data_IF_887377058649
#
_entry.id   IF_887377058649
#
_cell.length_a   1.000
_cell.length_b   1.000
_cell.length_c   1.000
_cell.angle_alpha   90.00
_cell.angle_beta   90.00
_cell.angle_gamma   90.00
#
_symmetry.space_group_name_H-M   'P 1'
#
loop_
_entity.id
_entity.type
_entity.pdbx_description
1 polymer ?
#
# COMPACT_ATOMS: atom_id res chain seq x y z
N UNK A 1 19.08 13.41 -0.60
CA UNK A 1 18.94 13.71 0.77
C UNK A 1 19.09 11.92 1.38
N UNK A 2 18.45 11.22 1.21
CA UNK A 2 18.40 9.98 1.79
C UNK A 2 19.51 8.83 0.87
N UNK A 3 19.94 9.21 -0.05
CA UNK A 3 21.00 8.04 -0.91
C UNK A 3 22.52 8.88 -0.41
N UNK A 4 22.62 10.36 0.23
CA UNK A 4 23.54 11.06 1.05
C UNK A 4 23.54 10.45 2.57
N UNK A 5 22.63 10.30 3.19
CA UNK A 5 22.89 9.78 4.26
C UNK A 5 22.99 7.81 4.46
N UNK A 6 22.94 7.29 3.83
CA UNK A 6 23.32 5.54 3.50
C UNK A 6 24.80 5.84 3.25
N UNK A 7 25.41 6.60 2.06
CA UNK A 7 26.54 6.63 1.82
C UNK A 7 26.97 6.99 3.29
N UNK A 8 26.70 7.70 4.23
CA UNK A 8 28.08 8.55 5.74
C UNK A 8 27.47 6.90 5.88
N UNK A 9 26.67 5.91 6.39
CA UNK A 9 26.32 5.08 6.67
C UNK A 9 27.16 3.86 5.97
N UNK A 10 27.66 3.31 5.35
CA UNK A 10 28.25 2.50 4.65
C UNK A 10 29.84 2.87 4.67
N UNK A 11 30.08 4.30 4.91
CA UNK A 11 31.82 4.79 4.62
C UNK A 11 31.72 4.25 6.32
N UNK A 12 31.25 3.88 7.21
CA UNK A 12 31.50 4.16 8.78
C UNK A 12 31.60 2.65 9.52
N UNK A 13 32.06 1.74 8.99
CA UNK A 13 32.03 0.63 9.79
C UNK A 13 32.63 0.54 11.08
N UNK A 14 32.14 0.27 11.64
CA UNK A 14 31.18 -1.69 11.98
C UNK A 14 29.83 -1.11 11.82
N UNK A 15 29.70 0.02 11.79
CA UNK A 15 27.85 1.08 11.73
C UNK A 15 27.77 0.20 10.08
N UNK A 16 28.01 -0.05 9.08
CA UNK A 16 27.93 -0.22 7.92
C UNK A 16 26.39 -0.54 7.43
N UNK A 17 26.02 -1.58 8.45
CA UNK A 17 24.55 -1.92 8.36
C UNK A 17 23.70 -1.30 8.99
N UNK A 18 23.86 0.29 9.58
CA UNK A 18 22.64 0.55 10.74
C UNK A 18 22.01 1.31 9.62
N UNK A 19 20.61 1.07 9.71
CA UNK A 19 19.25 1.22 9.89
C UNK A 19 18.78 2.33 11.12
N UNK A 20 19.36 3.83 10.24
CA UNK A 20 19.27 4.99 11.09
C UNK A 20 17.83 5.24 11.40
N UNK A 21 16.71 4.52 10.92
CA UNK A 21 15.29 4.74 11.11
C UNK A 21 14.57 3.98 11.44
N UNK A 22 15.39 2.48 11.65
CA UNK A 22 14.74 1.76 12.56
C UNK A 22 14.21 1.62 13.78
N UNK A 23 14.73 2.17 15.21
CA UNK A 23 13.46 2.60 16.30
C UNK A 23 12.58 3.48 15.76
N UNK A 24 11.85 4.58 14.53
CA UNK A 24 11.17 5.18 14.27
C UNK A 24 9.89 4.12 14.30
N UNK A 25 10.83 2.64 12.82
CA UNK A 25 10.09 2.14 12.43
C UNK A 25 9.33 0.98 13.37
N UNK A 26 10.11 0.30 13.88
CA UNK A 26 9.46 -0.63 15.57
C UNK A 26 8.98 -0.18 16.56
N UNK A 27 9.04 1.51 16.28
CA UNK A 27 8.05 2.03 17.52
C UNK A 27 6.69 2.28 16.78
N UNK A 28 6.43 2.63 15.47
CA UNK A 28 5.12 2.76 14.95
C UNK A 28 4.55 1.24 15.36
N UNK A 29 5.17 -0.21 14.99
CA UNK A 29 4.69 -1.17 15.11
C UNK A 29 4.04 -1.46 16.79
N UNK A 30 4.58 -1.06 17.47
CA UNK A 30 4.60 -1.40 19.40
C UNK A 30 3.06 -0.41 19.39
N UNK A 31 3.35 1.20 18.79
CA UNK A 31 1.75 1.83 19.36
C UNK A 31 0.58 0.92 18.70
N UNK A 32 1.01 1.03 17.46
CA UNK A 32 -0.36 -0.28 16.64
C UNK A 32 -1.04 -0.99 17.01
N UNK A 33 -0.22 -1.98 18.24
CA UNK A 33 -0.73 -3.51 18.68
C UNK A 33 -1.80 -3.24 19.03
N UNK A 34 -3.16 -2.45 18.98
CA UNK A 34 -4.39 -2.61 19.52
C UNK A 34 -4.96 -2.49 18.23
N UNK A 35 -4.51 -1.59 16.83
CA UNK A 35 -5.33 -2.00 15.92
C UNK A 35 -5.21 -2.85 15.21
N UNK A 36 -3.40 -3.64 15.12
CA UNK A 36 -2.78 -4.92 14.72
C UNK A 36 -3.66 -6.08 15.35
N UNK A 37 -4.06 -6.32 16.76
CA UNK A 37 -4.78 -6.94 16.95
C UNK A 37 -5.87 -7.05 16.56
N UNK A 38 -6.67 -6.12 16.35
CA UNK A 38 -8.38 -6.01 16.03
C UNK A 38 -8.33 -6.20 14.66
N UNK A 39 -7.42 -5.78 13.17
CA UNK A 39 -7.42 -6.18 11.89
C UNK A 39 -6.85 -8.00 11.71
N UNK A 40 -6.15 -8.34 12.38
CA UNK A 40 -5.97 -9.33 12.35
C UNK A 40 -7.15 -10.86 12.98
N UNK A 41 -7.92 -10.20 13.91
CA UNK A 41 -9.31 -10.96 14.55
C UNK A 41 -10.09 -10.93 13.62
N UNK A 42 -10.00 -9.74 12.81
CA UNK A 42 -11.05 -9.60 11.63
C UNK A 42 -10.90 -10.18 10.68
N UNK A 43 -9.65 -9.92 9.90
CA UNK A 43 -9.25 -11.21 8.69
C UNK A 43 -9.66 -12.68 8.89
N UNK A 44 -9.33 -13.42 10.22
CA UNK A 44 -9.07 -14.61 10.67
C UNK A 44 -10.27 -15.07 10.63
N UNK A 45 -11.43 -14.28 11.40
CA UNK A 45 -13.24 -13.97 11.07
C UNK A 45 -13.33 -14.09 10.13
N UNK A 46 -13.22 -13.40 9.21
CA UNK A 46 -13.34 -13.12 7.68
C UNK A 46 -13.16 -14.27 6.67
N UNK A 47 -11.45 -15.00 6.96
CA UNK A 47 -10.90 -16.22 6.26
C UNK A 47 -11.88 -17.49 6.91
N UNK A 48 -12.52 -17.51 8.06
CA UNK A 48 -13.68 -18.56 8.27
C UNK A 48 -14.75 -18.31 7.66
N UNK A 49 -14.95 -17.40 7.41
CA UNK A 49 -16.36 -17.58 7.18
C UNK A 49 -16.29 -17.52 5.36
N UNK A 50 -15.41 -17.30 4.55
CA UNK A 50 -14.99 -16.67 3.22
C UNK A 50 -15.57 -17.51 1.87
N UNK A 51 -15.94 -18.82 2.60
CA UNK A 51 -16.40 -19.73 1.40
C UNK A 51 -18.09 -19.66 1.45
N UNK A 52 -18.69 -19.22 2.58
CA UNK A 52 -19.99 -18.89 3.16
C UNK A 52 -20.63 -17.34 2.25
N UNK A 53 -19.64 -16.64 2.24
CA UNK A 53 -19.59 -15.28 1.75
C UNK A 53 -20.18 -15.06 0.05
N UNK A 54 -21.47 -14.15 -0.09
CA UNK A 54 -21.90 -14.37 -1.99
C UNK A 54 -20.89 -13.01 -2.35
N UNK A 55 -20.68 -12.80 -3.74
CA UNK A 55 -20.12 -12.04 -4.19
C UNK A 55 -20.06 -10.53 -3.97
N UNK A 56 -21.15 -10.01 -3.53
CA UNK A 56 -21.23 -8.83 -2.98
C UNK A 56 -20.86 -8.29 -1.63
N UNK A 57 -21.12 -9.37 -1.02
CA UNK A 57 -20.49 -9.14 0.53
C UNK A 57 -18.61 -9.43 0.09
N UNK A 58 -18.40 -10.11 -0.36
CA UNK A 58 -16.92 -10.47 -0.90
C UNK A 58 -16.92 -9.39 -1.20
N UNK A 59 -17.02 -8.47 -2.18
CA UNK A 59 -17.42 -6.83 -2.60
C UNK A 59 -17.09 -5.80 -1.37
N UNK A 60 -17.37 -5.55 -0.79
CA UNK A 60 -17.62 -5.09 0.36
C UNK A 60 -16.46 -4.92 1.40
N UNK A 61 -16.08 -6.51 1.59
CA UNK A 61 -15.19 -6.74 2.01
C UNK A 61 -13.65 -6.33 1.55
N UNK A 62 -13.41 -6.73 0.08
CA UNK A 62 -12.36 -6.43 -0.67
C UNK A 62 -12.15 -5.16 -0.34
N UNK A 63 -13.53 -3.79 -0.48
CA UNK A 63 -13.89 -2.41 -0.78
C UNK A 63 -13.08 -1.79 0.89
N UNK A 64 -13.41 -2.58 1.84
CA UNK A 64 -13.04 -2.36 3.26
C UNK A 64 -11.74 -2.38 3.38
N UNK A 65 -10.82 -3.86 3.07
CA UNK A 65 -9.67 -3.79 3.33
C UNK A 65 -8.75 -2.87 2.29
N UNK A 66 -9.38 -2.74 1.09
CA UNK A 66 -9.01 -1.34 0.31
C UNK A 66 -8.64 0.04 0.97
N UNK A 67 -9.89 0.49 1.89
CA UNK A 67 -9.58 1.48 2.57
C UNK A 67 -9.07 1.76 3.63
N UNK A 68 -9.00 0.10 4.50
CA UNK A 68 -7.96 -0.14 5.47
C UNK A 68 -7.21 0.71 5.19
N UNK A 69 -6.34 -0.04 3.98
CA UNK A 69 -4.75 -0.38 2.95
C UNK A 69 -4.41 0.83 2.87
N UNK A 70 -5.43 2.22 2.07
CA UNK A 70 -5.24 3.62 1.84
C UNK A 70 -5.15 4.36 3.28
N UNK A 71 -5.79 4.22 4.41
CA UNK A 71 -6.12 4.85 5.46
C UNK A 71 -4.98 4.51 6.48
N UNK A 72 -4.02 3.26 6.86
CA UNK A 72 -3.25 2.89 7.16
C UNK A 72 -2.40 4.17 8.05
N UNK A 73 -1.81 4.73 7.45
CA UNK A 73 -1.30 6.03 8.03
C UNK A 73 -1.86 6.85 9.13
N UNK A 74 -3.48 6.99 8.62
CA UNK A 74 -4.02 7.90 9.17
C UNK A 74 -4.69 8.03 10.57
N UNK A 75 -5.03 6.57 10.15
CA UNK A 75 -5.68 5.71 11.59
C UNK A 75 -4.74 5.20 12.65
N UNK A 76 -3.42 5.17 12.52
CA UNK A 76 -2.51 5.16 13.36
C UNK A 76 -2.42 6.04 13.82
N UNK A 77 -2.39 7.02 13.44
CA UNK A 77 -1.39 8.57 13.90
C UNK A 77 -2.84 8.90 14.84
N UNK A 78 -4.47 8.90 14.66
CA UNK A 78 -5.62 9.50 15.23
C UNK A 78 -5.60 8.78 16.35
N UNK A 79 -5.31 7.60 16.90
CA UNK A 79 -4.84 6.03 17.74
C UNK A 79 -4.36 6.42 18.65
N UNK A 80 -2.60 6.82 18.32
CA UNK A 80 -1.56 7.04 19.04
C UNK A 80 -1.48 8.83 19.79
N UNK A 81 -2.51 9.82 19.29
CA UNK A 81 -2.27 11.00 20.41
C UNK A 81 -2.66 12.15 20.12
N UNK A 82 -3.90 12.90 20.66
CA UNK A 82 -4.46 14.04 20.48
C UNK A 82 -5.58 14.84 20.82
N UNK A 83 -6.30 13.91 21.56
CA UNK A 83 -7.87 14.04 22.60
C UNK A 83 -8.03 13.14 23.28
N UNK A 84 -8.50 13.57 24.87
CA UNK A 84 -8.83 12.45 25.40
C UNK A 84 -10.59 11.96 25.10
N UNK A 85 -10.59 11.28 23.94
CA UNK A 85 -12.37 11.01 24.23
C UNK A 85 -12.10 9.77 23.91
N UNK A 86 -13.38 9.40 24.98
CA UNK A 86 -13.16 7.62 25.31
C UNK A 86 -13.72 6.76 24.91
N UNK A 87 -13.08 7.18 23.07
CA UNK A 87 -13.95 5.74 22.35
C UNK A 87 -12.56 5.54 21.40
N UNK A 88 -11.90 4.85 21.66
CA UNK A 88 -10.43 4.49 20.78
C UNK A 88 -11.73 3.82 19.20
N UNK A 89 -11.72 4.21 18.64
CA UNK A 89 -12.20 3.55 17.22
C UNK A 89 -11.78 2.61 17.05
N UNK A 90 -11.78 1.54 16.58
CA UNK A 90 -11.08 0.63 15.90
C UNK A 90 -11.28 1.42 14.38
N UNK A 91 -10.44 0.99 13.39
CA UNK A 91 -9.70 1.63 12.30
C UNK A 91 -11.36 0.98 10.87
N UNK A 92 -11.69 -0.32 11.20
CA UNK A 92 -12.66 -0.56 10.77
C UNK A 92 -13.96 0.23 11.14
N UNK A 93 -14.12 0.66 11.86
CA UNK A 93 -15.59 1.51 12.38
C UNK A 93 -15.32 2.80 11.78
N UNK A 94 -14.39 3.42 11.70
CA UNK A 94 -13.93 4.79 11.51
C UNK A 94 -14.13 5.38 9.64
N UNK A 95 -14.08 3.76 8.70
CA UNK A 95 -14.37 4.18 7.77
C UNK A 95 -15.55 4.58 6.31
N UNK A 96 -16.84 4.69 7.48
CA UNK A 96 -17.63 5.59 6.99
C UNK A 96 -17.70 7.03 7.28
N UNK A 97 -17.03 7.69 7.98
CA UNK A 97 -16.63 8.36 8.57
C UNK A 97 -15.28 9.13 7.45
N UNK A 98 -14.65 8.04 7.08
CA UNK A 98 -13.49 8.98 5.81
C UNK A 98 -13.77 8.87 4.69
N UNK A 99 -14.97 7.87 4.31
CA UNK A 99 -15.37 7.76 3.21
C UNK A 99 -15.39 9.08 2.16
N UNK A 100 -15.99 10.17 2.58
CA UNK A 100 -16.13 11.54 1.78
C UNK A 100 -14.64 11.89 1.75
N UNK A 101 -13.62 12.15 2.50
CA UNK A 101 -12.14 12.13 1.96
C UNK A 101 -11.42 11.49 1.10
N UNK A 102 -12.11 10.38 0.28
CA UNK A 102 -11.81 9.55 -1.09
C UNK A 102 -12.55 10.61 -2.22
N UNK A 103 -11.03 11.64 -3.22
CA UNK A 103 -11.67 12.38 -3.86
C UNK A 103 -11.83 11.63 -5.58
N UNK A 104 -10.87 10.33 -5.61
CA UNK A 104 -10.92 9.76 -6.65
C UNK A 104 -11.45 8.35 -6.40
N UNK A 105 -12.07 7.42 -6.41
CA UNK A 105 -12.32 6.27 -6.60
C UNK A 105 -12.72 4.77 -7.12
N UNK A 106 -11.86 4.10 -7.48
CA UNK A 106 -11.88 3.55 -8.83
C UNK A 106 -11.68 2.05 -8.53
N UNK A 107 -12.28 1.70 -6.83
CA UNK A 107 -12.13 0.40 -6.68
C UNK A 107 -12.85 -0.48 -7.55
N UNK A 108 -13.81 0.01 -8.02
CA UNK A 108 -14.75 -0.85 -9.22
C UNK A 108 -14.22 -1.55 -9.70
N UNK A 109 -13.46 -0.74 -10.44
CA UNK A 109 -12.68 -0.77 -11.79
C UNK A 109 -11.39 -2.37 -11.09
N UNK A 110 -10.69 -2.42 -10.08
CA UNK A 110 -10.05 -3.56 -9.45
C UNK A 110 -11.18 -4.53 -8.92
N UNK A 111 -12.31 -4.48 -8.45
CA UNK A 111 -13.12 -5.80 -8.64
C UNK A 111 -13.27 -6.28 -9.27
N UNK A 112 -13.59 -5.15 -10.65
CA UNK A 112 -13.48 -6.09 -12.02
C UNK A 112 -13.15 -6.93 -12.73
N UNK A 113 -11.87 -6.48 -12.46
CA UNK A 113 -11.06 -6.99 -12.92
C UNK A 113 -10.62 -8.44 -12.28
N UNK A 114 -10.28 -8.20 -10.99
CA UNK A 114 -9.79 -9.53 -10.53
C UNK A 114 -10.99 -10.39 -10.44
N UNK A 115 -12.28 -9.91 -10.38
CA UNK A 115 -13.39 -10.86 -10.58
C UNK A 115 -13.60 -11.99 -12.05
N UNK A 116 -13.06 -10.77 -12.88
CA UNK A 116 -12.72 -11.22 -14.51
C UNK A 116 -11.68 -12.23 -14.46
N UNK A 117 -10.43 -12.04 -14.01
CA UNK A 117 -9.49 -12.62 -13.58
C UNK A 117 -9.81 -14.41 -13.36
N UNK A 118 -10.21 -14.01 -11.74
CA UNK A 118 -10.70 -15.49 -11.02
C UNK A 118 -11.80 -16.12 -11.92
N UNK A 119 -13.19 -15.67 -12.51
CA UNK A 119 -13.58 -16.90 -13.48
C UNK A 119 -13.39 -17.00 -14.90
N UNK A 120 -12.18 -16.72 -15.17
CA UNK A 120 -11.74 -17.51 -15.97
C UNK A 120 -10.14 -18.87 -16.27
N UNK A 121 -10.31 -19.27 -14.92
CA UNK A 121 -10.05 -20.36 -14.02
C UNK A 121 -8.44 -21.13 -14.73
N UNK A 122 -8.05 -20.58 -15.31
CA UNK A 122 -6.87 -21.30 -16.25
C UNK A 122 -5.54 -20.78 -15.94
N UNK A 123 -5.64 -19.98 -15.21
CA UNK A 123 -4.21 -18.54 -15.08
C UNK A 123 -4.48 -18.27 -13.57
N UNK A 124 -2.85 -18.46 -13.57
CA UNK A 124 -2.30 -17.80 -12.13
C UNK A 124 -2.65 -16.22 -12.00
N UNK A 125 -3.29 -15.76 -10.72
CA UNK A 125 -3.75 -14.42 -10.86
C UNK A 125 -2.59 -13.59 -9.50
N UNK A 126 -1.70 -12.62 -10.44
CA UNK A 126 -0.44 -12.42 -10.02
C UNK A 126 -1.18 -10.64 -9.41
N UNK A 127 -0.79 -10.59 -8.38
CA UNK A 127 -1.01 -9.00 -7.70
C UNK A 127 0.52 -8.31 -7.26
N UNK A 128 1.00 -7.19 -7.69
CA UNK A 128 1.89 -6.81 -7.10
C UNK A 128 1.56 -5.46 -6.20
N UNK A 129 2.77 -5.55 -4.82
CA UNK A 129 2.58 -4.69 -4.26
C UNK A 129 3.84 -3.83 -4.20
N UNK A 130 3.55 -2.48 -4.23
CA UNK A 130 5.06 -1.67 -4.60
C UNK A 130 4.35 -0.77 -3.05
N UNK A 131 5.37 -0.84 -1.93
CA UNK A 131 5.11 -0.89 -1.02
C UNK A 131 5.73 0.59 -0.69
N UNK A 132 4.92 1.59 0.49
CA UNK A 132 5.16 2.59 1.34
C UNK A 132 6.32 2.16 2.86
N UNK A 133 5.43 2.62 3.42
CA UNK A 133 5.78 2.75 4.92
C UNK A 133 5.32 1.17 5.75
N UNK A 134 6.59 0.84 6.71
CA UNK A 134 6.76 0.19 7.46
C UNK A 134 5.58 0.08 8.82
N UNK A 135 5.45 -0.45 9.57
CA UNK A 135 4.75 -0.57 11.16
C UNK A 135 3.03 -1.39 9.74
N UNK A 136 2.14 -0.47 10.88
CA UNK A 136 0.71 -0.61 10.44
C UNK A 136 0.53 -0.58 9.67
N UNK A 137 1.25 0.58 8.44
CA UNK A 137 0.90 0.60 6.99
C UNK A 137 1.13 -0.39 6.02
N UNK A 138 2.42 -1.38 6.61
CA UNK A 138 2.78 -2.88 5.92
C UNK A 138 1.76 -3.86 6.77
N UNK A 139 1.36 -4.00 8.17
CA UNK A 139 0.52 -4.43 8.22
C UNK A 139 -1.24 -4.86 7.37
N UNK A 140 -1.62 -3.48 7.23
CA UNK A 140 -2.93 -3.22 6.36
C UNK A 140 -2.60 -3.74 4.95
N UNK A 141 -1.02 -3.77 4.32
CA UNK A 141 -0.81 -3.89 2.84
C UNK A 141 -0.85 -5.75 3.10
N UNK A 142 -0.29 -6.29 4.39
CA UNK A 142 -0.19 -7.88 4.39
C UNK A 142 -1.31 -8.50 4.30
N UNK A 143 -2.53 -7.73 5.48
CA UNK A 143 -4.21 -8.53 5.66
C UNK A 143 -4.74 -8.01 4.41
N UNK A 144 -4.50 -7.29 4.10
CA UNK A 144 -5.22 -7.13 2.33
C UNK A 144 -4.51 -8.23 1.29
N UNK A 145 -3.12 -8.35 1.27
CA UNK A 145 -2.59 -9.69 0.35
C UNK A 145 -3.08 -11.02 0.91
N UNK A 146 -3.22 -11.28 2.31
CA UNK A 146 -3.97 -12.62 2.57
C UNK A 146 -5.32 -12.83 2.36
N UNK A 147 -6.44 -11.82 1.99
CA UNK A 147 -7.37 -11.70 1.85
C UNK A 147 -7.67 -11.61 0.77
N UNK A 148 -7.16 -11.33 -0.64
CA UNK A 148 -6.89 -11.93 -1.85
C UNK A 148 -6.54 -12.93 -1.91
N UNK A 149 -5.62 -14.14 -1.48
CA UNK A 149 -5.35 -15.13 -1.75
C UNK A 149 -6.33 -16.06 -0.84
N UNK A 150 -6.92 -15.67 0.20
CA UNK A 150 -7.58 -16.34 0.99
C UNK A 150 -9.81 -16.51 -0.33
N UNK A 151 -9.58 -15.40 -0.57
CA UNK A 151 -10.63 -14.80 -1.74
C UNK A 151 -10.66 -15.92 -3.20
N UNK A 152 -9.25 -16.05 -3.07
CA UNK A 152 -9.08 -16.33 -4.89
C UNK A 152 -8.87 -15.17 -5.63
N UNK A 153 -8.86 -14.17 -4.97
CA UNK A 153 -8.91 -13.04 -6.04
C UNK A 153 -7.61 -12.81 -6.37
N UNK A 154 -6.25 -13.52 -5.92
CA UNK A 154 -5.55 -13.61 -6.36
C UNK A 154 -4.70 -15.01 -6.25
N UNK A 155 -3.67 -15.49 -6.87
CA UNK A 155 -3.12 -17.06 -6.21
C UNK A 155 -1.44 -16.47 -5.73
N UNK A 156 -0.80 -15.24 -6.40
CA UNK A 156 0.47 -14.90 -5.98
C UNK A 156 0.22 -13.43 -5.87
N UNK A 157 1.17 -13.31 -4.93
CA UNK A 157 1.35 -11.89 -4.33
C UNK A 157 2.57 -11.39 -4.32
N UNK A 158 3.07 -10.43 -5.21
CA UNK A 158 4.57 -9.57 -4.80
C UNK A 158 4.68 -8.46 -4.15
N UNK A 159 5.88 -8.43 -3.54
CA UNK A 159 6.12 -7.06 -2.67
C UNK A 159 7.04 -6.43 -3.05
N UNK A 160 7.17 -5.15 -3.05
CA UNK A 160 8.05 -4.39 -3.88
C UNK A 160 8.78 -3.48 -2.21
N UNK A 161 9.77 -4.05 -1.59
CA UNK A 161 10.31 -2.27 -1.12
C UNK A 161 11.82 -1.86 -1.14
N UNK A 162 12.10 -1.14 -0.66
CA UNK A 162 13.12 -0.14 -0.32
C UNK A 162 14.84 -1.04 -0.16
N UNK A 163 15.57 -1.17 -1.11
CA UNK A 163 17.00 -1.59 -0.98
C UNK A 163 17.65 -0.91 0.42
N UNK A 164 17.49 -0.02 1.01
CA UNK A 164 17.82 0.61 1.83
C UNK A 164 17.47 1.52 2.62
N UNK A 165 18.00 1.98 3.61
CA UNK A 165 16.91 2.92 4.29
C UNK A 165 15.74 4.17 3.66
N UNK A 166 14.70 4.46 3.50
CA UNK A 166 14.45 5.27 2.35
C UNK A 166 13.43 6.11 3.12
N UNK A 167 13.67 7.37 2.85
CA UNK A 167 12.01 8.36 3.34
C UNK A 167 11.62 8.27 4.44
N UNK A 168 12.87 7.94 5.56
CA UNK A 168 12.59 7.11 6.87
C UNK A 168 11.79 5.94 7.01
N UNK A 169 10.61 6.05 6.86
CA UNK A 169 9.66 4.42 7.22
C UNK A 169 9.85 3.96 6.00
N UNK A 170 9.64 3.87 4.86
CA UNK A 170 9.34 2.94 3.86
C UNK A 170 10.40 1.80 4.01
N UNK A 171 9.50 0.61 3.98
CA UNK A 171 9.65 -0.71 4.43
C UNK A 171 10.75 -1.15 3.51
N UNK A 172 11.72 -1.66 4.12
CA UNK A 172 13.06 -2.89 3.57
C UNK A 172 12.88 -4.05 3.46
N UNK A 173 13.53 -5.47 3.18
CA UNK A 173 13.24 -6.28 3.03
C UNK A 173 13.40 -6.69 5.05
N UNK A 174 14.34 -5.91 5.68
CA UNK A 174 14.44 -5.98 7.17
C UNK A 174 13.37 -5.87 7.95
N UNK A 175 12.68 -4.72 7.41
CA UNK A 175 11.19 -4.85 8.04
C UNK A 175 10.34 -5.13 7.95
N UNK A 176 9.84 -5.34 6.95
CA UNK A 176 9.22 -6.94 5.97
C UNK A 176 9.59 -8.26 6.77
N UNK A 177 10.44 -8.69 6.94
CA UNK A 177 10.74 -9.59 7.73
C UNK A 177 10.96 -9.73 9.16
N UNK A 178 10.86 -8.80 9.63
CA UNK A 178 11.00 -8.18 10.87
C UNK A 178 9.18 -8.40 11.66
N UNK A 179 8.86 -7.90 10.89
CA UNK A 179 7.19 -7.47 11.41
C UNK A 179 6.83 -8.72 11.45
N UNK A 180 6.76 -9.52 9.84
CA UNK A 180 6.21 -10.82 9.98
C UNK A 180 6.43 -11.88 11.09
N UNK A 181 7.64 -12.17 11.71
CA UNK A 181 8.45 -12.64 12.62
C UNK A 181 7.55 -12.26 14.28
N UNK A 182 7.47 -10.76 14.20
CA UNK A 182 6.63 -9.88 15.71
C UNK A 182 5.53 -10.56 15.66
N UNK A 183 5.17 -10.67 14.69
CA UNK A 183 3.30 -10.63 13.81
C UNK A 183 3.25 -12.16 14.76
N UNK A 184 4.16 -12.93 14.42
CA UNK A 184 4.20 -14.99 13.78
C UNK A 184 4.62 -15.05 16.02
N UNK A 185 4.89 -14.42 16.67
CA UNK A 185 5.94 -14.55 17.82
C UNK A 185 4.50 -14.01 18.81
N UNK A 186 3.60 -13.04 18.42
CA UNK A 186 2.51 -12.61 19.01
C UNK A 186 1.79 -13.80 20.24
N UNK A 187 1.99 -13.11 21.08
CA UNK A 187 1.15 -14.15 22.61
C UNK A 187 -0.65 -13.91 22.07
N UNK A 188 -1.14 -13.30 20.78
CA UNK A 188 -2.33 -12.62 20.55
C UNK A 188 -2.26 -14.22 19.70
N UNK A 189 -4.04 -14.84 20.04
CA UNK A 189 -4.29 -16.13 19.17
C UNK A 189 -4.32 -15.56 17.75
N UNK A 190 -5.19 -14.24 17.71
CA UNK A 190 -5.25 -14.09 15.81
C UNK A 190 -4.10 -13.62 15.44
N UNK A 191 -3.35 -12.80 16.17
CA UNK A 191 -2.01 -12.01 15.65
C UNK A 191 -0.70 -13.25 15.50
N UNK A 192 -0.63 -14.33 16.02
CA UNK A 192 0.25 -15.22 15.74
C UNK A 192 -0.50 -16.15 14.59
N UNK A 193 -1.18 -16.70 14.48
CA UNK A 193 -2.20 -16.83 13.31
C UNK A 193 -1.44 -16.43 11.84
N UNK A 194 -1.94 -14.82 12.28
CA UNK A 194 -1.48 -14.40 10.30
C UNK A 194 -0.42 -14.61 10.78
N UNK A 195 0.53 -14.52 11.56
CA UNK A 195 2.28 -14.77 10.81
C UNK A 195 2.34 -15.62 10.44
N UNK A 196 1.65 -16.59 11.30
CA UNK A 196 2.68 -18.18 10.31
C UNK A 196 1.95 -18.46 9.63
N UNK A 197 0.31 -17.94 9.01
CA UNK A 197 0.15 -17.91 7.58
C UNK A 197 0.69 -17.08 6.77
N UNK A 198 1.70 -16.12 6.92
CA UNK A 198 2.25 -15.05 6.18
C UNK A 198 3.23 -15.95 5.81
N UNK A 199 4.11 -16.62 7.28
CA UNK A 199 5.68 -17.37 6.69
C UNK A 199 5.71 -17.96 5.74
N UNK A 200 4.34 -19.36 5.73
CA UNK A 200 4.00 -19.81 5.12
C UNK A 200 3.28 -19.49 3.58
N UNK A 201 2.55 -18.54 3.51
CA UNK A 201 2.71 -17.79 2.09
C UNK A 201 3.94 -18.01 1.32
N UNK A 202 4.85 -17.30 2.18
CA UNK A 202 6.48 -17.08 1.62
C UNK A 202 7.27 -18.20 1.46
N UNK A 203 6.56 -19.55 1.99
CA UNK A 203 7.51 -20.56 2.32
C UNK A 203 7.09 -21.22 1.02
N UNK A 204 5.95 -21.13 0.67
CA UNK A 204 5.03 -21.93 -0.75
C UNK A 204 5.26 -20.97 -1.50
N UNK A 205 6.11 -19.44 -1.80
CA UNK A 205 5.77 -18.78 -2.99
C UNK A 205 4.52 -17.99 -3.51
N UNK A 206 3.69 -18.33 -2.27
CA UNK A 206 2.88 -17.37 -2.88
C UNK A 206 2.53 -16.04 -2.30
N UNK A 207 3.68 -15.60 -1.14
CA UNK A 207 3.53 -14.31 -1.22
C UNK A 207 5.59 -14.28 -1.68
N UNK A 208 6.20 -13.05 -2.57
CA UNK A 208 7.20 -12.68 -3.14
C UNK A 208 8.03 -11.33 -2.40
N UNK A 209 8.95 -11.64 -2.01
CA UNK A 209 9.09 -10.19 -1.69
C UNK A 209 10.61 -10.02 -2.95
N UNK A 210 10.35 -8.70 -3.51
CA UNK A 210 11.40 -8.57 -4.63
C UNK A 210 11.87 -7.17 -3.56
N UNK A 211 13.34 -6.91 -3.92
CA UNK A 211 14.03 -5.69 -3.78
C UNK A 211 14.44 -5.51 -4.98
N UNK A 212 14.53 -4.32 -5.63
CA UNK A 212 15.47 -3.87 -6.72
C UNK A 212 15.83 -2.19 -6.69
N UNK A 213 16.86 -2.14 -7.35
CA UNK A 213 17.53 -0.33 -6.66
C UNK A 213 16.68 0.56 -7.29
N UNK A 214 16.20 0.39 -8.38
CA UNK A 214 15.49 1.00 -8.79
C UNK A 214 14.35 2.20 -7.84
N UNK A 215 13.88 1.14 -7.04
CA UNK A 215 12.83 1.84 -6.07
C UNK A 215 13.61 3.03 -5.11
N UNK A 216 14.54 3.01 -4.94
CA UNK A 216 15.45 4.25 -4.62
C UNK A 216 16.34 5.10 -5.21
N UNK A 217 16.10 4.75 -6.36
CA UNK A 217 16.77 5.27 -7.45
C UNK A 217 15.54 7.30 -7.76
N UNK A 218 16.27 8.15 -7.85
CA UNK A 218 15.69 9.71 -8.53
C UNK A 218 15.04 9.55 -9.49
N UNK A 219 14.97 8.41 -10.30
CA UNK A 219 14.06 8.18 -11.72
C UNK A 219 12.53 8.51 -11.52
N UNK A 220 11.91 9.02 -12.09
CA UNK A 220 10.66 8.80 -12.38
C UNK A 220 10.04 7.59 -13.10
N UNK A 221 8.72 7.10 -12.94
CA UNK A 221 8.76 5.44 -13.32
C UNK A 221 8.36 5.33 -14.96
N UNK A 222 8.79 6.42 -16.14
CA UNK A 222 8.53 6.28 -17.18
C UNK A 222 9.73 5.79 -17.39
N UNK A 223 10.63 6.10 -16.82
CA UNK A 223 11.99 6.00 -17.19
C UNK A 223 12.75 4.43 -17.23
N UNK A 224 11.68 3.54 -15.82
CA UNK A 224 11.83 2.43 -15.93
C UNK A 224 12.27 1.32 -16.74
N UNK A 225 11.11 1.76 -17.85
CA UNK A 225 11.92 0.10 -19.35
C UNK A 225 13.24 0.70 -19.66
N UNK A 226 13.56 1.62 -19.84
CA UNK A 226 15.27 2.32 -19.86
C UNK A 226 16.48 2.13 -19.28
N UNK A 227 15.83 2.20 -17.91
CA UNK A 227 16.49 2.23 -16.61
C UNK A 227 16.97 0.65 -15.89
N UNK A 228 15.99 0.41 -15.86
CA UNK A 228 15.36 -1.18 -15.13
C UNK A 228 14.54 -1.94 -15.87
N UNK A 229 15.31 -2.35 -17.31
CA UNK A 229 13.77 -3.02 -17.97
C UNK A 229 13.67 -4.46 -17.95
N UNK A 230 14.73 -5.26 -16.82
CA UNK A 230 14.47 -6.15 -16.31
C UNK A 230 13.59 -6.26 -14.94
N UNK A 231 12.74 -4.82 -14.55
CA UNK A 231 12.24 -5.18 -13.47
C UNK A 231 10.56 -4.58 -14.42
N UNK A 232 10.94 -3.58 -15.46
CA UNK A 232 10.05 -3.18 -16.24
C UNK A 232 8.75 -4.65 -16.82
N UNK A 233 10.10 -5.05 -17.18
CA UNK A 233 9.25 -6.47 -17.96
C UNK A 233 8.86 -7.78 -16.46
N UNK A 234 9.75 -7.66 -15.50
CA UNK A 234 8.83 -8.16 -14.53
C UNK A 234 7.28 -7.77 -14.03
N UNK A 235 7.02 -6.64 -13.83
CA UNK A 235 5.91 -6.08 -13.88
C UNK A 235 4.56 -6.35 -14.57
N UNK A 236 5.40 -6.63 -15.81
CA UNK A 236 4.68 -6.41 -17.57
C UNK A 236 4.14 -8.26 -17.09
N UNK A 237 4.13 -9.10 -15.67
CA UNK A 237 3.99 -10.21 -15.86
C UNK A 237 2.43 -10.42 -14.62
N UNK A 238 2.62 -9.06 -13.86
CA UNK A 238 1.05 -8.60 -12.96
C UNK A 238 0.10 -8.36 -13.99
N UNK A 239 -0.95 -8.99 -13.08
CA UNK A 239 -2.55 -8.97 -13.55
C UNK A 239 -2.95 -7.59 -12.57
N UNK A 240 -2.45 -6.74 -12.07
CA UNK A 240 -2.84 -5.78 -11.07
C UNK A 240 -1.51 -5.57 -10.33
N UNK A 241 -1.12 -3.81 -10.50
CA UNK A 241 0.04 -3.86 -9.79
C UNK A 241 -0.84 -2.42 -8.74
N UNK A 242 -0.63 -2.56 -7.61
CA UNK A 242 -1.28 -1.04 -6.63
C UNK A 242 0.47 -0.79 -6.22
N UNK A 243 0.08 0.75 -6.26
CA UNK A 243 0.97 1.58 -5.58
C UNK A 243 0.48 2.48 -4.55
N UNK A 244 1.64 2.16 -3.21
CA UNK A 244 0.85 2.58 -2.12
C UNK A 244 1.88 4.10 -1.85
N UNK A 245 0.63 4.73 -1.27
CA UNK A 245 1.35 6.17 -1.01
C UNK A 245 1.84 7.01 -2.10
N UNK A 246 2.26 8.40 -0.99
CA UNK A 246 2.53 9.66 -2.09
C UNK A 246 3.53 9.45 -3.40
N UNK A 247 4.68 9.12 -2.32
CA UNK A 247 6.33 9.53 -3.19
C UNK A 247 5.76 8.13 -4.21
N UNK A 248 5.82 7.06 -4.15
CA UNK A 248 4.76 6.33 -5.47
C UNK A 248 4.18 7.00 -6.32
N UNK A 249 3.00 8.13 -5.70
CA UNK A 249 2.13 8.77 -6.87
C UNK A 249 3.22 9.46 -7.66
N UNK A 250 4.20 10.38 -6.96
CA UNK A 250 4.98 11.31 -7.41
C UNK A 250 5.75 10.64 -8.57
N UNK A 251 6.18 9.27 -8.16
CA UNK A 251 7.40 9.15 -9.48
C UNK A 251 6.52 8.55 -10.61
N UNK A 252 5.31 8.19 -10.08
CA UNK A 252 4.33 7.86 -11.38
C UNK A 252 4.08 8.81 -12.51
N UNK A 253 3.67 9.93 -11.94
CA UNK A 253 3.49 11.08 -12.47
C UNK A 253 4.30 12.03 -12.81
N UNK A 254 5.60 11.94 -12.10
CA UNK A 254 7.02 12.61 -12.69
C UNK A 254 7.00 13.61 -11.90
N UNK A 255 6.38 13.58 -10.54
CA UNK A 255 6.52 15.45 -9.81
C UNK A 255 6.42 16.36 -10.42
N UNK A 256 5.58 16.50 -11.37
CA UNK A 256 5.21 17.18 -12.45
C UNK A 256 4.39 18.41 -12.02
N UNK A 257 4.10 19.75 -11.98
CA UNK A 257 2.93 20.74 -12.29
C UNK A 257 2.30 20.43 -13.06
N UNK A 258 1.13 19.34 -13.41
CA UNK A 258 0.23 18.66 -14.45
C UNK A 258 -0.86 20.07 -13.92
N UNK A 259 -2.03 19.95 -14.68
CA UNK A 259 -3.64 20.52 -14.69
C UNK A 259 -4.07 19.57 -13.96
N UNK A 260 -4.78 19.76 -13.03
CA UNK A 260 -5.92 18.93 -12.13
C UNK A 260 -6.65 17.97 -13.02
N UNK A 261 -7.35 18.30 -14.31
CA UNK A 261 -7.92 17.62 -15.35
C UNK A 261 -7.10 16.89 -16.06
N UNK A 262 -5.40 16.87 -16.17
CA UNK A 262 -4.79 16.13 -16.85
C UNK A 262 -5.28 14.76 -16.48
N UNK A 263 -5.47 13.84 -17.64
CA UNK A 263 -6.17 12.39 -17.87
C UNK A 263 -5.30 11.79 -16.82
N UNK A 264 -4.81 10.94 -16.13
CA UNK A 264 -3.86 9.63 -15.08
C UNK A 264 -3.37 9.17 -16.02
N UNK A 265 -3.96 8.45 -17.01
CA UNK A 265 -3.34 7.83 -17.98
C UNK A 265 -2.01 9.10 -18.80
N UNK A 266 -2.57 10.16 -18.93
CA UNK A 266 -1.61 11.03 -19.84
C UNK A 266 -0.39 11.42 -18.55
N UNK A 267 -0.29 11.67 -17.39
CA UNK A 267 0.12 11.91 -16.58
C UNK A 267 1.71 10.65 -16.16
N UNK A 268 1.04 9.64 -16.49
CA UNK A 268 2.27 8.54 -16.26
C UNK A 268 2.88 8.47 -17.14
N UNK A 269 3.07 8.75 -18.36
CA UNK A 269 3.71 9.43 -19.12
C UNK A 269 4.30 8.06 -20.14
N UNK A 270 3.36 7.28 -20.31
CA UNK A 270 4.47 5.98 -21.10
C UNK A 270 4.55 4.84 -20.48
N UNK A 271 4.38 5.15 -18.56
CA UNK A 271 4.47 4.13 -17.82
C UNK A 271 2.86 2.89 -17.72
N UNK A 272 2.92 2.19 -18.36
CA UNK A 272 1.89 0.94 -18.43
C UNK A 272 2.39 -0.38 -18.46
N UNK A 273 2.89 -1.08 -17.42
CA UNK A 273 3.40 -1.95 -17.81
C UNK A 273 2.10 -3.29 -17.35
N UNK A 274 1.22 -3.02 -16.84
CA UNK A 274 0.68 -3.74 -16.24
C UNK A 274 -0.81 -2.87 -16.13
N UNK A 275 -1.85 -3.23 -15.83
CA UNK A 275 -2.99 -2.85 -14.89
C UNK A 275 -2.85 -2.28 -13.82
N UNK A 276 -2.69 -0.88 -13.30
CA UNK A 276 -2.62 -0.49 -12.29
C UNK A 276 -3.03 0.67 -11.21
N UNK A 277 -3.18 0.78 -9.98
CA UNK A 277 -3.86 1.81 -9.07
C UNK A 277 -2.83 2.29 -7.99
N UNK A 278 -3.35 3.71 -8.01
CA UNK A 278 -2.38 4.31 -6.69
C UNK A 278 -3.35 3.89 -5.89
N UNK A 279 -2.72 3.67 -4.72
CA UNK A 279 -3.78 3.83 -3.32
C UNK A 279 -3.05 5.10 -2.50
N UNK A 280 -3.30 5.89 -2.60
CA UNK A 280 -2.94 7.00 -2.21
C UNK A 280 -3.62 8.07 -1.56
N UNK A 281 -2.90 8.52 -0.07
CA UNK A 281 -3.25 9.76 0.87
C UNK A 281 -2.05 11.02 0.51
N UNK A 282 -2.87 11.82 0.06
CA UNK A 282 -2.11 13.19 -0.66
C UNK A 282 -1.64 14.00 0.24
N UNK A 283 -0.14 14.14 0.23
CA UNK A 283 0.82 14.56 1.10
C UNK A 283 1.68 15.49 0.01
N UNK A 284 1.62 16.16 -1.10
CA UNK A 284 2.23 16.84 -1.66
C UNK A 284 1.44 17.23 -3.13
N UNK A 285 1.66 18.57 -3.61
CA UNK A 285 1.52 19.58 -4.93
C UNK A 285 1.23 18.93 -6.15
N UNK A 286 0.71 18.12 -6.38
CA UNK A 286 0.28 17.30 -7.76
C UNK A 286 -0.87 16.48 -6.85
N UNK A 287 -1.85 16.52 -8.08
CA UNK A 287 -2.65 15.59 -8.30
C UNK A 287 -3.20 15.97 -9.72
N UNK A 288 -3.94 14.56 -10.25
CA UNK A 288 -4.33 14.42 -12.08
C UNK A 288 -5.54 13.70 -12.00
N UNK A 289 -6.46 13.70 -13.15
CA UNK A 289 -7.67 13.24 -13.37
C UNK A 289 -8.66 13.50 -12.60
N UNK A 290 -9.18 14.45 -11.91
CA UNK A 290 -9.93 15.17 -11.02
C UNK A 290 -10.97 15.85 -12.28
N UNK A 291 -12.23 15.72 -11.71
CA UNK A 291 -13.43 16.76 -12.60
C UNK A 291 -13.27 17.91 -12.63
N UNK A 292 -13.33 18.67 -13.95
CA UNK A 292 -13.13 19.86 -13.94
C UNK A 292 -13.93 21.11 -12.79
N UNK A 293 -13.05 21.60 -12.54
CA UNK A 293 -13.57 22.56 -11.21
C UNK A 293 -13.30 21.54 -9.83
N UNK A 294 -13.00 20.92 -9.86
CA UNK A 294 -13.16 19.84 -8.14
C UNK A 294 -11.55 20.38 -7.59
N UNK A 295 -10.56 20.55 -8.20
CA UNK A 295 -9.15 20.91 -7.44
C UNK A 295 -9.32 22.33 -6.86
N UNK A 296 -10.06 23.16 -8.05
CA UNK A 296 -10.06 24.78 -7.88
C UNK A 296 -10.64 25.13 -6.82
N UNK A 297 -12.28 24.12 -6.43
CA UNK A 297 -13.26 24.45 -5.60
C UNK A 297 -12.15 24.09 -4.36
N UNK A 298 -11.46 23.25 -4.09
CA UNK A 298 -11.00 22.24 -2.73
C UNK A 298 -9.34 23.36 -2.78
N UNK A 299 -8.75 23.74 -3.49
CA UNK A 299 -7.64 25.26 -3.62
C UNK A 299 -8.44 26.15 -2.91
N UNK A 300 -9.71 26.61 -3.39
CA UNK A 300 -10.10 28.00 -2.64
C UNK A 300 -11.27 27.97 -1.24
N UNK A 301 -11.35 26.75 -0.76
CA UNK A 301 -11.99 25.91 0.60
C UNK A 301 -11.06 25.94 1.72
N UNK A 302 -9.98 24.97 0.94
CA UNK A 302 -8.86 24.55 1.88
C UNK A 302 -7.31 24.57 1.14
N UNK A 303 -6.68 25.87 1.08
CA UNK A 303 -5.56 25.46 0.30
C UNK A 303 -4.65 25.08 0.74
N UNK A 304 -4.85 23.61 1.93
CA UNK A 304 -3.77 22.86 2.14
C UNK A 304 -3.83 21.56 1.91
N UNK A 305 -5.29 20.87 1.41
CA UNK A 305 -5.71 20.42 1.24
C UNK A 305 -4.96 19.15 0.37
N UNK A 306 -3.65 19.67 -0.35
CA UNK A 306 -3.24 18.28 -1.38
C UNK A 306 -2.22 18.31 -0.35
N UNK A 307 -1.22 18.44 0.79
CA UNK A 307 0.04 17.72 1.40
C UNK A 307 -0.66 17.71 2.78
N UNK A 308 -1.96 17.62 3.32
CA UNK A 308 -2.42 17.72 5.05
C UNK A 308 -2.18 15.54 4.94
N UNK A 309 -2.52 14.92 4.10
CA UNK A 309 -3.30 13.67 4.06
C UNK A 309 -4.23 13.49 4.89
N UNK A 310 -5.05 14.13 4.67
CA UNK A 310 -6.93 14.49 4.72
C UNK A 310 -6.89 13.59 3.79
N UNK A 311 -7.10 13.96 2.26
CA UNK A 311 -7.61 13.19 1.42
C UNK A 311 -6.99 12.05 0.35
N UNK A 312 -7.95 11.21 0.27
CA UNK A 312 -7.36 9.85 -0.29
C UNK A 312 -7.46 9.20 -1.71
N UNK A 313 -6.82 8.54 -2.55
CA UNK A 313 -7.54 8.04 -3.52
C UNK A 313 -6.78 7.03 -4.06
N UNK A 314 -8.79 5.93 -4.74
CA UNK A 314 -8.21 5.03 -5.67
C UNK A 314 -8.04 5.53 -7.29
N UNK A 315 -7.22 5.35 -7.97
CA UNK A 315 -6.97 5.64 -9.07
C UNK A 315 -6.27 4.91 -10.18
N UNK A 316 -7.26 4.55 -11.07
CA UNK A 316 -6.79 3.19 -11.93
C UNK A 316 -6.24 3.07 -13.33
N UNK A 317 -5.42 2.98 -13.57
CA UNK A 317 -5.27 2.94 -15.33
C UNK A 317 -5.15 1.30 -15.97
N UNK A 318 -6.04 1.10 -16.95
CA UNK A 318 -6.05 -0.15 -17.37
C UNK A 318 -7.32 -0.54 -17.74
N UNK A 319 -7.48 -1.68 -18.41
CA UNK A 319 -8.36 -1.66 -19.29
C UNK A 319 -9.49 -2.17 -18.47
N UNK A 320 -11.11 -2.26 -18.87
CA UNK A 320 -12.12 -2.37 -18.28
C UNK A 320 -12.58 -4.04 -18.65
#
# INVERSE_FOLDING_TARGET
MYRRIHEAIIQSPPIDDFDVFKESKDQNFFESQESIIALCTYLQELVIAIEDVDENQLKNEFFKLLQISLWGNKCDLSLSGGVSSSQKTNVINSLEDLKPFILVNDMEHLWSLLTNCKKREKTSIRVDIVLDNSGFELVTDLILADFLLSSKLATEIHFYGKTIPWFVSDTTIHDFNWLIEQVKHSNHKWTSKCGVDWEKYIKMGRWVYHDHIFWTLPHEYCAMSQVAPDLYAELQKAHLILFKGDLNYRKLTGDRKWEFSVPFHEALNGFHPAPLCSIRTLKAEIQVGLQPGQGEQLTASEPNWLTTGKYGIFQYDGPL
#
